data_IF_034848325973
#
_entry.id   IF_034848325973
#
_cell.length_a   1.000
_cell.length_b   1.000
_cell.length_c   1.000
_cell.angle_alpha   90.00
_cell.angle_beta   90.00
_cell.angle_gamma   90.00
#
_symmetry.space_group_name_H-M   'P 1'
#
loop_
_entity.id
_entity.type
_entity.pdbx_description
1 polymer ?
#
# COMPACT_ATOMS: atom_id res chain seq x y z
N UNK A 1 6.91 -17.28 -7.02
CA UNK A 1 6.25 -18.16 -6.40
C UNK A 1 4.96 -17.61 -5.39
N UNK A 2 5.73 -16.92 -4.06
CA UNK A 2 4.38 -16.60 -2.89
C UNK A 2 3.35 -15.77 -3.44
N UNK A 3 3.06 -14.94 -4.33
CA UNK A 3 1.99 -14.13 -4.69
C UNK A 3 0.91 -15.19 -5.64
N UNK A 4 1.40 -15.64 -6.63
CA UNK A 4 0.90 -16.92 -7.45
C UNK A 4 -0.26 -17.90 -6.58
N UNK A 5 0.22 -18.11 -5.48
CA UNK A 5 -0.67 -19.10 -4.84
C UNK A 5 -1.35 -18.37 -3.47
N UNK A 6 -0.90 -17.15 -3.05
CA UNK A 6 -1.02 -16.52 -1.79
C UNK A 6 -2.20 -15.19 -2.53
N UNK A 7 -2.40 -15.00 -3.55
CA UNK A 7 -2.74 -13.63 -3.66
C UNK A 7 -2.17 -12.30 -3.06
N UNK A 8 -2.45 -11.58 -3.40
CA UNK A 8 -2.04 -10.22 -3.10
C UNK A 8 -3.51 -9.37 -2.67
N UNK A 9 -3.14 -8.06 -2.34
CA UNK A 9 -4.08 -7.03 -1.19
C UNK A 9 -4.50 -5.64 -2.31
N UNK A 10 -4.89 -4.44 -1.23
CA UNK A 10 -5.64 -3.74 -1.39
C UNK A 10 -4.26 -2.56 -2.11
N UNK A 11 -2.83 -3.02 -2.28
CA UNK A 11 -1.92 -1.96 -2.76
C UNK A 11 -2.55 -2.41 -4.34
N UNK A 12 -2.75 -3.27 -5.12
CA UNK A 12 -2.62 -4.30 -6.42
C UNK A 12 -4.40 -3.76 -6.69
N UNK A 13 -5.42 -4.00 -5.89
CA UNK A 13 -6.68 -3.86 -5.55
C UNK A 13 -6.83 -2.36 -6.53
N UNK A 14 -6.38 -0.88 -5.52
CA UNK A 14 -5.96 0.35 -6.06
C UNK A 14 -5.17 0.40 -7.11
N UNK A 15 -4.12 -0.11 -7.45
CA UNK A 15 -3.09 0.42 -8.24
C UNK A 15 -3.20 0.29 -9.71
N UNK A 16 -4.56 -1.09 -9.81
CA UNK A 16 -5.02 -1.43 -10.85
C UNK A 16 -5.85 -0.05 -11.74
N UNK A 17 -6.58 0.58 -10.14
CA UNK A 17 -7.47 1.51 -10.78
C UNK A 17 -6.96 2.87 -11.30
N UNK A 18 -5.70 3.05 -10.71
CA UNK A 18 -5.04 4.21 -11.58
C UNK A 18 -4.09 3.59 -12.33
N UNK A 19 -4.10 2.94 -12.94
CA UNK A 19 -3.35 1.79 -14.24
C UNK A 19 -3.98 2.19 -15.31
N UNK A 20 -5.52 1.92 -14.95
CA UNK A 20 -6.84 1.71 -15.89
C UNK A 20 -7.58 3.13 -16.27
N UNK A 21 -7.53 4.12 -15.18
CA UNK A 21 -7.98 4.99 -15.39
C UNK A 21 -7.03 6.54 -16.00
N UNK A 22 -5.95 5.91 -15.21
CA UNK A 22 -4.66 7.03 -15.90
C UNK A 22 -3.82 6.88 -16.90
N UNK A 23 -4.04 5.68 -17.36
CA UNK A 23 -2.83 4.71 -17.90
C UNK A 23 -1.25 5.36 -17.58
N UNK A 24 -1.35 4.72 -16.25
CA UNK A 24 0.14 5.18 -15.03
C UNK A 24 0.71 3.95 -15.14
N UNK A 25 2.53 3.31 -14.61
CA UNK A 25 3.13 2.94 -15.19
C UNK A 25 2.52 1.60 -13.57
N UNK A 26 2.69 1.01 -13.76
CA UNK A 26 1.99 -0.22 -12.84
C UNK A 26 2.84 -0.09 -11.61
N UNK A 27 4.32 -0.68 -11.64
CA UNK A 27 4.95 -0.90 -10.44
C UNK A 27 5.27 0.42 -10.07
N UNK A 28 5.26 1.96 -10.54
CA UNK A 28 5.03 3.42 -9.65
C UNK A 28 3.38 3.72 -9.05
N UNK A 29 2.54 2.66 -9.21
CA UNK A 29 1.60 2.89 -8.46
C UNK A 29 1.43 1.79 -7.68
N UNK A 30 1.99 1.56 -7.45
CA UNK A 30 2.20 -0.41 -6.42
C UNK A 30 2.99 0.90 -5.09
N UNK A 31 4.25 1.21 -5.53
CA UNK A 31 5.24 1.58 -4.93
C UNK A 31 4.82 3.18 -3.88
N UNK A 32 4.19 3.98 -4.84
CA UNK A 32 3.60 5.11 -4.25
C UNK A 32 2.06 4.58 -3.19
N UNK A 33 1.80 3.34 -2.93
CA UNK A 33 0.31 3.32 -2.30
C UNK A 33 0.52 2.31 -0.84
N UNK A 34 1.97 1.59 -1.64
CA UNK A 34 2.53 0.44 -0.70
C UNK A 34 2.70 0.88 0.84
N UNK A 35 3.25 2.26 1.06
CA UNK A 35 3.25 2.43 2.42
C UNK A 35 2.12 2.96 2.94
N UNK A 36 1.09 3.40 2.50
CA UNK A 36 0.04 3.93 3.05
C UNK A 36 -0.81 2.56 3.36
N UNK A 37 -1.08 1.98 2.52
CA UNK A 37 -2.01 0.28 2.48
C UNK A 37 -1.07 -0.60 3.50
N UNK A 38 0.22 -0.65 3.72
CA UNK A 38 0.86 -0.71 4.79
C UNK A 38 0.37 -0.40 6.72
N UNK A 39 0.57 1.11 6.40
CA UNK A 39 -0.51 1.96 7.55
C UNK A 39 -1.59 1.13 7.98
N UNK A 40 -2.93 1.08 7.07
CA UNK A 40 -4.04 0.44 7.06
C UNK A 40 -3.66 -0.60 7.62
N UNK A 41 -2.67 -1.86 6.98
CA UNK A 41 -2.59 -3.18 7.64
C UNK A 41 -2.75 -3.37 8.32
N UNK A 42 -1.78 -2.31 9.07
CA UNK A 42 -0.90 -2.78 10.08
C UNK A 42 -2.08 -2.60 11.54
N UNK A 43 -3.20 -2.52 11.44
CA UNK A 43 -3.99 -2.76 12.67
C UNK A 43 -4.44 -3.99 12.30
N UNK A 44 -4.33 -5.18 11.80
CA UNK A 44 -4.38 -6.44 12.00
C UNK A 44 -2.80 -7.49 11.53
N UNK A 45 -2.33 -6.81 11.13
CA UNK A 45 -0.49 -7.25 10.33
C UNK A 45 0.48 -7.31 11.35
N UNK A 46 -0.04 -6.35 12.02
CA UNK A 46 1.59 -5.64 12.33
C UNK A 46 2.25 -6.45 12.90
N UNK A 47 2.37 -7.79 13.04
CA UNK A 47 3.41 -8.54 13.58
C UNK A 47 3.87 -8.82 12.41
N UNK A 48 3.26 -9.78 11.21
CA UNK A 48 4.09 -9.90 10.14
C UNK A 48 4.83 -8.78 9.43
N UNK A 49 4.57 -7.73 9.31
CA UNK A 49 5.04 -6.45 9.24
C UNK A 49 6.33 -6.32 10.06
N UNK A 50 6.52 -6.69 11.30
CA UNK A 50 7.55 -6.46 11.66
C UNK A 50 8.72 -7.69 11.46
N UNK A 51 7.80 -8.86 11.36
CA UNK A 51 9.01 -10.13 10.42
C UNK A 51 9.56 -9.58 9.04
N UNK A 52 8.60 -8.34 7.99
CA UNK A 52 9.38 -8.32 6.99
C UNK A 52 10.43 -7.04 7.25
N UNK A 53 9.98 -6.30 8.55
CA UNK A 53 11.47 -5.42 8.76
C UNK A 53 12.92 -6.30 8.66
N UNK A 54 12.67 -7.61 9.76
CA UNK A 54 13.46 -8.22 10.17
C UNK A 54 14.05 -8.66 8.85
N UNK A 55 13.02 -9.28 7.77
CA UNK A 55 13.71 -9.69 6.58
C UNK A 55 14.33 -8.64 5.58
N UNK A 56 14.29 -7.34 5.77
CA UNK A 56 14.75 -6.28 5.29
C UNK A 56 15.93 -5.76 5.91
N UNK A 57 16.34 -6.40 7.00
CA UNK A 57 17.47 -5.65 7.82
C UNK A 57 17.28 -5.16 8.55
N UNK A 58 16.24 -4.59 8.73
CA UNK A 58 15.91 -3.49 10.16
C UNK A 58 15.89 -4.23 11.59
N UNK A 59 16.87 -3.62 12.31
CA UNK A 59 17.11 -4.37 13.73
C UNK A 59 15.60 -4.17 14.31
N UNK A 60 14.99 -5.10 14.61
CA UNK A 60 13.35 -5.02 15.37
C UNK A 60 13.67 -5.62 16.61
N UNK A 61 15.26 -6.12 16.78
CA UNK A 61 15.41 -6.57 18.29
C UNK A 61 14.74 -5.36 19.36
N UNK A 62 14.17 -6.29 20.63
CA UNK A 62 13.56 -4.93 21.72
C UNK A 62 12.02 -4.49 21.12
N UNK A 63 11.58 -4.22 19.95
CA UNK A 63 10.84 -3.55 19.45
C UNK A 63 9.61 -4.24 19.48
N UNK A 64 8.22 -4.25 20.02
CA UNK A 64 7.12 -4.55 20.22
C UNK A 64 6.53 -4.58 18.39
N UNK A 65 4.98 -5.19 18.26
CA UNK A 65 4.77 -5.62 17.11
C UNK A 65 4.13 -3.81 16.34
N UNK A 66 3.75 -3.41 17.07
CA UNK A 66 3.13 -1.83 16.28
C UNK A 66 4.79 -1.33 15.98
N UNK A 67 5.42 -0.81 16.76
CA UNK A 67 6.99 -0.21 16.30
C UNK A 67 7.90 -0.94 15.58
N UNK A 68 7.61 -2.49 15.13
CA UNK A 68 8.54 -3.13 14.28
C UNK A 68 7.56 -3.13 12.88
N UNK A 69 6.00 -2.87 13.01
CA UNK A 69 5.32 -2.78 11.71
C UNK A 69 6.06 -1.27 11.26
N UNK A 70 5.85 -0.26 11.81
CA UNK A 70 6.51 1.17 12.01
C UNK A 70 8.05 1.09 11.59
N UNK A 71 8.66 0.60 11.56
CA UNK A 71 10.13 0.22 11.18
C UNK A 71 9.84 -0.80 9.48
N UNK A 72 9.10 -1.15 9.48
CA UNK A 72 8.93 -1.65 8.54
C UNK A 72 8.20 -0.81 7.26
N UNK A 73 7.24 0.36 7.94
CA UNK A 73 7.00 1.00 6.53
C UNK A 73 7.99 2.16 6.10
N UNK A 74 9.02 2.57 7.16
CA UNK A 74 9.69 3.38 7.28
C UNK A 74 10.79 3.40 6.58
N UNK A 75 11.15 1.92 6.55
CA UNK A 75 12.48 0.77 5.29
C UNK A 75 11.50 1.19 4.05
N UNK A 76 10.33 1.30 3.70
CA UNK A 76 9.53 1.09 2.41
C UNK A 76 9.87 2.03 1.94
N UNK A 77 9.78 3.90 2.91
CA UNK A 77 9.26 4.89 2.68
C UNK A 77 10.90 4.92 2.20
N UNK A 78 11.79 5.14 2.84
CA UNK A 78 13.13 5.16 2.27
C UNK A 78 13.85 4.17 1.23
N UNK A 79 13.46 3.19 0.97
CA UNK A 79 13.66 2.14 -0.03
C UNK A 79 12.91 3.30 -1.24
N UNK A 80 11.84 3.76 -1.77
CA UNK A 80 11.42 4.30 -2.58
C UNK A 80 11.68 5.78 -2.87
N UNK A 81 12.22 6.46 -1.66
CA UNK A 81 13.08 7.71 -1.72
C UNK A 81 14.41 7.74 -2.41
N UNK A 82 15.09 5.98 -2.33
CA UNK A 82 16.37 5.78 -2.39
C UNK A 82 16.34 5.80 -4.38
N UNK A 83 15.48 5.04 -4.23
CA UNK A 83 15.05 4.76 -5.98
C UNK A 83 14.47 5.45 -6.91
N UNK A 84 14.53 6.81 -6.31
CA UNK A 84 13.04 8.04 -7.13
C UNK A 84 12.11 7.55 -7.43
N UNK A 85 11.23 6.82 -6.78
CA UNK A 85 9.92 6.57 -6.92
C UNK A 85 9.12 7.85 -6.60
N UNK A 86 8.24 8.80 -7.11
CA UNK A 86 7.39 9.53 -7.32
C UNK A 86 6.25 9.78 -5.43
N UNK A 87 6.71 11.07 -4.71
CA UNK A 87 6.73 11.42 -3.51
C UNK A 87 5.07 10.79 -3.05
N UNK A 88 3.81 11.00 -3.87
CA UNK A 88 2.68 10.71 -3.61
C UNK A 88 2.16 10.89 -5.49
N UNK A 89 0.68 10.83 -5.10
CA UNK A 89 0.26 10.57 -6.35
C UNK A 89 -0.06 11.62 -6.69
N UNK A 90 0.31 13.28 -6.20
CA UNK A 90 0.33 14.35 -7.39
C UNK A 90 1.41 14.11 -7.55
N UNK A 91 2.10 14.02 -8.16
CA UNK A 91 3.98 13.65 -8.79
C UNK A 91 3.34 13.15 -9.87
N UNK A 92 2.30 12.07 -9.77
CA UNK A 92 1.63 11.23 -11.21
C UNK A 92 0.62 11.99 -11.86
N UNK A 93 -0.16 13.10 -11.34
CA UNK A 93 -1.16 14.13 -11.53
C UNK A 93 -2.28 13.55 -11.66
N UNK A 94 -2.57 12.81 -10.48
CA UNK A 94 -3.93 12.16 -10.10
C UNK A 94 -4.93 13.16 -9.59
N UNK A 95 -5.92 13.06 -9.08
CA UNK A 95 -7.11 13.86 -8.70
C UNK A 95 -7.64 13.22 -7.82
N UNK A 96 -8.06 14.41 -7.16
CA UNK A 96 -8.75 13.94 -5.65
C UNK A 96 -9.93 13.50 -6.00
N UNK A 97 -10.63 14.30 -6.97
CA UNK A 97 -12.21 14.28 -7.21
C UNK A 97 -12.19 12.49 -7.65
N UNK A 98 -11.58 12.02 -8.43
CA UNK A 98 -11.73 10.55 -8.75
C UNK A 98 -11.54 9.78 -7.66
N UNK A 99 -10.96 10.17 -6.25
CA UNK A 99 -11.19 9.10 -5.69
C UNK A 99 -11.90 8.32 -5.25
N UNK A 100 -13.46 8.92 -5.19
CA UNK A 100 -14.00 8.12 -4.76
C UNK A 100 -14.99 6.84 -5.97
N UNK A 101 -14.27 7.31 -7.46
CA UNK A 101 -15.17 6.28 -8.32
C UNK A 101 -13.82 5.26 -8.27
N UNK A 102 -12.02 5.89 -8.10
CA UNK A 102 -11.46 4.64 -7.84
C UNK A 102 -11.52 3.71 -6.78
N UNK A 103 -12.21 4.37 -5.51
CA UNK A 103 -12.15 3.38 -4.17
C UNK A 103 -13.50 2.60 -4.41
N UNK A 104 -14.44 2.77 -5.09
CA UNK A 104 -15.62 1.89 -5.37
C UNK A 104 -15.07 0.61 -6.44
N UNK A 105 -14.11 0.54 -7.70
CA UNK A 105 -13.78 -0.25 -8.41
C UNK A 105 -12.50 -0.74 -7.74
N UNK A 106 -11.73 -0.15 -6.71
CA UNK A 106 -10.81 -0.82 -6.03
C UNK A 106 -11.56 -2.39 -4.98
N UNK A 107 -12.44 -1.78 -4.66
CA UNK A 107 -13.23 -2.75 -3.97
C UNK A 107 -13.78 -3.74 -4.33
N UNK A 108 -14.15 -3.65 -5.85
CA UNK A 108 -14.56 -4.83 -6.94
C UNK A 108 -13.29 -5.59 -7.38
N UNK A 109 -12.02 -5.27 -7.10
CA UNK A 109 -10.77 -5.67 -7.33
C UNK A 109 -10.50 -7.00 -7.43
N UNK A 110 -10.44 -8.42 -7.62
CA UNK A 110 -9.87 -9.51 -6.83
C UNK A 110 -9.05 -9.77 -6.28
N UNK A 111 -8.16 -8.48 -6.05
CA UNK A 111 -6.97 -8.53 -5.31
C UNK A 111 -7.27 -7.98 -3.67
N UNK A 112 -8.22 -7.38 -3.95
CA UNK A 112 -8.92 -6.73 -2.51
C UNK A 112 -9.33 -7.69 -1.77
N UNK A 113 -9.87 -9.19 -1.86
CA UNK A 113 -10.74 -10.26 -1.22
C UNK A 113 -9.72 -10.50 -0.11
N UNK A 114 -8.50 -11.10 -0.65
CA UNK A 114 -7.48 -11.46 -0.10
C UNK A 114 -6.96 -10.42 0.89
N UNK A 115 -6.81 -8.93 1.15
CA UNK A 115 -6.61 -8.17 1.89
C UNK A 115 -6.85 -8.50 3.33
N UNK A 116 -5.66 -8.43 4.30
CA UNK A 116 -5.69 -8.91 5.64
C UNK A 116 -7.21 -7.96 6.18
N UNK A 117 -7.05 -7.48 6.27
CA UNK A 117 -8.43 -6.58 6.97
C UNK A 117 -9.30 -6.09 5.57
N UNK A 118 -10.70 -6.22 5.84
CA UNK A 118 -11.41 -5.51 4.64
C UNK A 118 -11.58 -4.42 5.13
N UNK A 119 -11.72 -3.56 3.85
CA UNK A 119 -11.75 -1.61 4.09
C UNK A 119 -13.17 -1.13 3.68
N UNK A 120 -13.60 -0.08 4.12
CA UNK A 120 -14.99 0.59 3.98
C UNK A 120 -14.37 1.27 2.61
N UNK A 121 -15.13 1.79 1.85
CA UNK A 121 -15.02 3.07 0.56
C UNK A 121 -14.35 4.21 0.89
N UNK A 122 -14.80 4.84 2.13
CA UNK A 122 -14.34 5.53 2.52
C UNK A 122 -13.05 5.54 3.32
N UNK A 123 -12.61 4.12 3.94
CA UNK A 123 -11.30 4.03 4.17
C UNK A 123 -10.09 3.71 3.07
N UNK A 124 -10.45 3.35 1.89
CA UNK A 124 -10.26 3.37 0.70
C UNK A 124 -9.76 4.60 0.56
N UNK A 125 -10.74 5.47 0.13
CA UNK A 125 -10.70 6.85 -0.63
C UNK A 125 -9.59 7.58 0.71
N UNK A 126 -9.74 7.76 1.96
CA UNK A 126 -8.95 8.05 3.19
C UNK A 126 -7.12 7.63 2.39
N UNK A 127 -7.19 6.11 2.72
CA UNK A 127 -5.98 5.28 1.68
C UNK A 127 -5.47 6.11 0.27
N UNK A 128 -5.96 6.61 -0.99
CA UNK A 128 -5.72 7.43 -1.57
C UNK A 128 -5.26 8.75 -0.95
N UNK A 129 -6.54 9.48 -0.25
CA UNK A 129 -5.65 10.97 -0.22
C UNK A 129 -4.45 10.67 0.95
N UNK A 130 -4.29 10.19 1.86
CA UNK A 130 -2.80 9.66 2.52
C UNK A 130 -1.82 9.58 1.18
N UNK A 131 -1.62 8.99 0.55
CA UNK A 131 -1.05 8.91 -0.76
C UNK A 131 -0.60 10.25 -1.54
N UNK A 132 -1.64 11.06 -1.53
CA UNK A 132 -1.60 12.59 -2.23
C UNK A 132 -0.33 13.22 -2.31
#
# INVERSE_FOLDING_TARGET
MAFNNASLGYVHAMAHQLGGFYNLPHGVCNAVLLPHVQVFNSKVAAARLRDCAAAMGVNVTGKNDAEGAEACINAIRELAKKVDIPAGLRDLNVKEEDFAVLATNALKDACGFTNPIQATHEEIVAIYRAAM
#
